data_IF_770641114491
#
_entry.id   IF_770641114491
#
_cell.length_a   1.000
_cell.length_b   1.000
_cell.length_c   1.000
_cell.angle_alpha   90.00
_cell.angle_beta   90.00
_cell.angle_gamma   90.00
#
_symmetry.space_group_name_H-M   'P 1'
#
loop_
_entity.id
_entity.type
_entity.pdbx_description
1 polymer ?
#
# COMPACT_ATOMS: atom_id res chain seq x y z
N UNK A 1 25.80 -33.60 29.00
CA UNK A 1 25.06 -34.23 27.87
C UNK A 1 24.25 -33.18 27.20
N UNK A 2 24.85 -32.65 26.08
CA UNK A 2 24.02 -31.39 25.43
C UNK A 2 24.86 -31.83 24.06
N UNK A 3 25.40 -32.53 23.57
CA UNK A 3 26.22 -32.49 22.34
C UNK A 3 25.01 -33.86 21.58
N UNK A 4 23.67 -34.32 22.09
CA UNK A 4 22.93 -34.67 21.10
C UNK A 4 21.74 -33.66 20.34
N UNK A 5 21.88 -32.51 20.94
CA UNK A 5 20.85 -31.44 20.25
C UNK A 5 21.75 -30.76 19.50
N UNK A 6 21.70 -31.46 18.03
CA UNK A 6 22.56 -30.32 17.42
C UNK A 6 21.87 -29.10 17.14
N UNK A 7 23.16 -28.03 17.39
CA UNK A 7 22.36 -26.45 17.27
C UNK A 7 21.85 -25.79 15.73
N UNK A 8 21.57 -24.84 15.53
CA UNK A 8 21.48 -24.21 14.41
C UNK A 8 22.58 -23.07 14.28
N UNK A 9 22.85 -22.98 13.04
CA UNK A 9 23.69 -21.45 13.40
C UNK A 9 22.94 -20.19 13.71
N UNK A 10 21.67 -20.02 13.65
CA UNK A 10 20.93 -18.89 13.54
C UNK A 10 20.31 -19.04 15.86
N UNK A 11 20.43 -20.06 16.27
CA UNK A 11 20.43 -20.17 17.56
C UNK A 11 21.64 -19.88 18.31
N UNK A 12 22.46 -20.12 17.93
CA UNK A 12 24.22 -19.84 18.15
C UNK A 12 24.25 -18.35 17.81
N UNK A 13 23.93 -17.72 16.86
CA UNK A 13 23.97 -16.58 16.78
C UNK A 13 23.25 -15.48 17.51
N UNK A 14 21.80 -16.06 17.80
CA UNK A 14 21.15 -15.63 18.37
C UNK A 14 21.41 -15.50 20.32
N UNK A 15 22.02 -16.83 20.61
CA UNK A 15 22.45 -17.03 21.78
C UNK A 15 23.39 -15.88 22.16
N UNK A 16 24.86 -15.89 21.32
CA UNK A 16 25.92 -15.08 21.25
C UNK A 16 25.84 -13.81 21.12
N UNK A 17 24.63 -13.17 20.41
CA UNK A 17 24.57 -11.66 19.97
C UNK A 17 25.18 -11.20 18.87
N UNK A 18 25.87 -12.44 17.71
CA UNK A 18 26.48 -12.44 16.95
C UNK A 18 25.39 -12.42 15.66
N UNK A 19 26.04 -11.51 14.59
CA UNK A 19 25.34 -11.99 13.23
C UNK A 19 25.34 -13.19 12.35
N UNK A 20 24.17 -13.97 11.83
CA UNK A 20 24.10 -15.05 11.29
C UNK A 20 25.01 -15.32 10.37
N UNK A 21 25.69 -14.31 9.32
CA UNK A 21 26.67 -14.29 8.36
C UNK A 21 27.91 -14.62 8.81
N UNK A 22 28.16 -13.96 9.94
CA UNK A 22 29.53 -14.21 10.45
C UNK A 22 29.74 -15.49 11.15
N UNK A 23 28.90 -15.86 11.92
CA UNK A 23 28.89 -17.43 12.01
C UNK A 23 29.07 -18.70 11.32
N UNK A 24 28.40 -18.21 10.18
CA UNK A 24 28.24 -19.02 9.12
C UNK A 24 29.83 -19.36 8.14
N UNK A 25 30.32 -18.17 8.15
CA UNK A 25 31.54 -17.91 7.65
C UNK A 25 32.55 -18.99 8.94
N UNK A 26 32.54 -18.13 9.86
CA UNK A 26 33.62 -18.98 11.42
C UNK A 26 33.35 -20.91 11.08
N UNK A 27 31.99 -21.21 10.90
CA UNK A 27 31.65 -22.27 11.08
C UNK A 27 32.08 -23.59 9.47
N UNK A 28 31.91 -22.73 8.31
CA UNK A 28 32.27 -22.90 7.22
C UNK A 28 34.17 -23.42 7.14
N UNK A 29 34.77 -22.28 8.09
CA UNK A 29 36.07 -22.62 8.04
C UNK A 29 36.55 -23.03 9.26
N UNK A 30 35.76 -23.92 10.33
CA UNK A 30 36.09 -25.28 11.30
C UNK A 30 35.23 -26.25 11.04
N UNK A 31 35.92 -27.11 10.19
CA UNK A 31 35.56 -28.64 9.61
C UNK A 31 34.87 -29.37 11.33
N UNK A 32 35.51 -29.38 12.49
CA UNK A 32 34.73 -29.51 13.74
C UNK A 32 33.28 -29.13 13.91
N UNK A 33 33.20 -27.85 13.82
CA UNK A 33 32.09 -26.88 14.26
C UNK A 33 31.15 -27.54 13.30
N UNK A 34 31.82 -27.68 12.20
CA UNK A 34 30.35 -28.13 10.81
C UNK A 34 30.08 -29.43 11.24
N UNK A 35 30.96 -30.33 11.53
CA UNK A 35 30.20 -31.79 11.71
C UNK A 35 29.60 -31.89 13.25
N UNK A 36 29.57 -30.61 14.08
CA UNK A 36 28.78 -30.86 14.85
C UNK A 36 27.13 -30.33 14.95
N UNK A 37 27.25 -29.38 14.12
CA UNK A 37 26.06 -28.81 13.46
C UNK A 37 24.81 -30.29 12.83
N UNK A 38 23.73 -30.18 13.23
CA UNK A 38 22.28 -31.03 12.36
C UNK A 38 22.40 -30.24 11.47
N UNK A 39 22.08 -31.07 10.09
CA UNK A 39 21.75 -30.65 9.37
C UNK A 39 20.48 -30.50 8.57
N UNK A 40 19.67 -31.42 9.84
CA UNK A 40 18.25 -31.00 9.34
C UNK A 40 17.56 -31.68 10.65
N UNK A 41 16.86 -30.50 11.60
CA UNK A 41 16.33 -30.48 12.63
C UNK A 41 14.72 -31.44 12.09
N UNK A 42 14.83 -32.24 13.49
CA UNK A 42 13.51 -33.08 13.48
C UNK A 42 12.65 -32.96 14.42
N UNK A 43 11.40 -33.01 14.46
CA UNK A 43 10.51 -32.43 16.02
C UNK A 43 9.70 -31.87 15.63
N UNK A 44 8.99 -31.20 16.51
CA UNK A 44 8.48 -30.03 16.78
C UNK A 44 8.80 -28.38 16.70
N UNK A 45 7.68 -27.37 16.08
CA UNK A 45 8.14 -26.24 15.88
C UNK A 45 8.44 -25.33 17.18
N UNK A 46 9.24 -24.58 18.03
CA UNK A 46 9.16 -23.99 19.02
C UNK A 46 8.73 -22.48 18.70
N UNK A 47 8.14 -21.74 20.10
CA UNK A 47 7.93 -20.38 19.58
C UNK A 47 8.88 -19.55 18.94
N UNK A 48 10.34 -20.01 19.53
CA UNK A 48 11.72 -19.03 19.36
C UNK A 48 11.30 -19.21 17.66
N UNK A 49 11.35 -20.45 16.75
CA UNK A 49 11.80 -20.93 15.58
C UNK A 49 10.59 -20.15 14.83
N UNK A 50 9.35 -20.09 15.60
CA UNK A 50 7.99 -19.59 14.96
C UNK A 50 8.18 -18.28 14.51
N UNK A 51 8.54 -17.48 15.48
CA UNK A 51 9.33 -15.75 15.42
C UNK A 51 10.01 -16.02 14.84
N UNK A 52 11.34 -16.63 14.21
CA UNK A 52 12.20 -16.66 13.37
C UNK A 52 11.55 -16.63 11.65
N UNK A 53 11.13 -17.51 11.76
CA UNK A 53 10.32 -17.94 10.66
C UNK A 53 9.35 -16.42 10.12
N UNK A 54 8.45 -16.36 11.35
CA UNK A 54 7.98 -14.75 10.88
C UNK A 54 8.60 -13.52 10.74
N UNK A 55 9.83 -13.38 11.17
CA UNK A 55 10.80 -12.15 10.66
C UNK A 55 11.07 -12.51 9.15
N UNK A 56 11.66 -14.13 8.93
CA UNK A 56 11.79 -14.32 7.37
C UNK A 56 10.58 -13.87 6.31
N UNK A 57 9.27 -13.91 6.98
CA UNK A 57 8.33 -13.81 5.99
C UNK A 57 7.93 -12.24 6.39
N UNK A 58 8.16 -11.54 7.02
CA UNK A 58 8.01 -10.51 6.84
C UNK A 58 8.48 -9.31 5.83
N UNK A 59 9.78 -9.94 5.74
CA UNK A 59 11.20 -8.97 4.97
C UNK A 59 10.53 -9.70 3.51
N UNK A 60 9.69 -10.15 2.79
CA UNK A 60 9.50 -11.02 1.47
C UNK A 60 8.48 -10.98 0.85
N UNK A 61 7.58 -10.72 0.19
CA UNK A 61 6.43 -10.75 -0.13
C UNK A 61 6.49 -12.06 -0.90
N UNK A 62 7.78 -12.81 -1.64
CA UNK A 62 7.59 -14.67 -2.07
C UNK A 62 8.94 -14.89 -1.30
N UNK A 63 8.69 -15.63 -0.38
CA UNK A 63 9.58 -16.66 0.68
C UNK A 63 10.18 -17.49 -0.43
N UNK A 64 11.70 -17.11 0.02
CA UNK A 64 12.18 -18.56 -0.64
C UNK A 64 12.12 -19.31 0.50
N UNK A 65 11.25 -20.64 0.25
CA UNK A 65 11.09 -21.57 1.42
C UNK A 65 12.72 -22.66 0.91
N UNK A 66 13.15 -22.45 0.71
CA UNK A 66 14.60 -23.48 0.38
C UNK A 66 15.81 -22.30 1.35
N UNK A 67 16.15 -21.71 0.95
CA UNK A 67 16.51 -20.91 1.81
C UNK A 67 16.96 -20.66 3.11
N UNK A 68 15.02 -20.05 3.41
CA UNK A 68 14.51 -20.31 5.25
C UNK A 68 14.72 -22.08 5.59
N UNK A 69 14.18 -22.67 5.06
CA UNK A 69 14.89 -23.89 5.31
C UNK A 69 16.19 -24.28 5.33
N UNK A 70 17.25 -24.11 4.80
CA UNK A 70 18.04 -23.91 5.03
C UNK A 70 18.73 -23.30 6.04
N UNK A 71 18.72 -21.94 6.49
CA UNK A 71 19.03 -21.28 7.43
C UNK A 71 18.45 -21.94 8.89
N UNK A 72 17.05 -21.99 8.72
CA UNK A 72 16.84 -22.93 9.55
C UNK A 72 16.85 -24.38 10.26
N UNK A 73 17.58 -24.99 9.40
CA UNK A 73 18.07 -26.18 9.30
C UNK A 73 16.56 -26.92 9.17
N UNK A 74 15.07 -26.57 8.78
CA UNK A 74 14.06 -27.46 8.59
C UNK A 74 14.48 -28.05 7.14
N UNK A 75 13.29 -29.04 6.73
CA UNK A 75 12.81 -29.29 4.97
C UNK A 75 11.76 -28.13 4.78
N UNK A 76 11.96 -27.71 3.47
CA UNK A 76 11.30 -27.02 3.01
C UNK A 76 9.81 -27.55 2.76
N UNK A 77 9.39 -28.81 3.16
CA UNK A 77 7.88 -29.64 3.29
C UNK A 77 7.41 -28.52 4.86
N UNK A 78 8.52 -28.77 5.77
CA UNK A 78 8.21 -28.49 7.35
C UNK A 78 7.90 -27.14 7.73
N UNK A 79 9.10 -26.06 7.10
CA UNK A 79 8.46 -24.65 6.53
C UNK A 79 7.46 -24.23 5.83
N UNK A 80 6.78 -24.72 4.33
CA UNK A 80 5.60 -24.73 3.94
C UNK A 80 4.61 -25.23 4.75
N UNK A 81 4.76 -26.01 5.92
CA UNK A 81 3.61 -26.77 6.81
C UNK A 81 3.51 -25.77 7.78
N UNK A 82 4.53 -25.31 8.28
CA UNK A 82 4.32 -24.39 9.56
C UNK A 82 4.11 -22.99 8.91
N UNK A 83 4.23 -22.09 7.92
CA UNK A 83 3.52 -21.33 7.46
C UNK A 83 2.17 -21.46 7.13
N UNK A 84 1.75 -22.71 6.51
CA UNK A 84 0.03 -22.62 6.35
C UNK A 84 -0.63 -22.66 7.72
N UNK A 85 0.15 -23.33 8.96
CA UNK A 85 -0.38 -23.58 10.28
C UNK A 85 -0.50 -22.33 10.68
N UNK A 86 0.60 -21.35 11.01
CA UNK A 86 0.60 -19.71 11.20
C UNK A 86 -0.41 -18.96 10.28
N UNK A 87 -0.35 -19.33 9.18
CA UNK A 87 -1.20 -18.70 8.51
C UNK A 87 -3.08 -18.55 8.83
N UNK A 88 -3.11 -19.99 9.36
CA UNK A 88 -4.34 -20.66 9.65
C UNK A 88 -5.25 -20.07 11.00
N UNK A 89 -4.21 -19.81 11.80
CA UNK A 89 -4.08 -19.29 13.21
C UNK A 89 -4.40 -18.13 13.29
N UNK A 90 -3.70 -17.29 12.00
CA UNK A 90 -3.96 -15.23 11.59
C UNK A 90 -5.74 -15.26 11.09
N UNK A 91 -6.36 -16.15 10.50
CA UNK A 91 -7.61 -16.02 9.87
C UNK A 91 -8.54 -16.71 11.39
N UNK A 92 -8.44 -15.50 11.71
CA UNK A 92 -9.96 -15.51 12.94
C UNK A 92 -11.19 -14.88 11.74
N UNK A 93 -12.38 -14.95 12.72
CA UNK A 93 -13.52 -14.47 11.12
C UNK A 93 -13.14 -12.94 11.50
N UNK A 94 -12.96 -12.85 10.30
CA UNK A 94 -13.21 -11.01 9.45
C UNK A 94 -14.70 -10.72 9.63
N UNK A 95 -14.96 -10.57 10.83
CA UNK A 95 -16.89 -9.79 11.02
C UNK A 95 -16.64 -9.17 9.38
N UNK A 96 -17.70 -9.96 8.55
CA UNK A 96 -18.31 -9.46 7.88
C UNK A 96 -19.56 -8.86 7.86
N UNK A 97 -18.56 -7.49 8.60
CA UNK A 97 -19.71 -6.30 8.03
C UNK A 97 -20.51 -6.12 6.97
N UNK A 98 -21.64 -6.35 6.93
CA UNK A 98 -22.72 -6.06 6.13
C UNK A 98 -22.58 -5.44 5.14
N UNK A 99 -23.26 -5.60 3.75
CA UNK A 99 -23.15 -3.96 2.58
C UNK A 99 -23.62 -3.00 3.13
N UNK A 100 -23.16 -1.97 3.68
CA UNK A 100 -24.30 -0.85 3.71
C UNK A 100 -24.71 -0.18 2.25
N UNK A 101 -25.71 -1.14 2.01
CA UNK A 101 -26.36 -0.96 0.94
C UNK A 101 -27.78 0.23 1.62
N UNK A 102 -27.11 1.34 2.00
CA UNK A 102 -27.82 2.55 2.07
C UNK A 102 -28.18 2.94 0.96
N UNK A 103 -29.49 3.30 0.51
CA UNK A 103 -29.70 4.49 -0.97
C UNK A 103 -28.96 5.22 -0.85
N UNK A 104 -29.45 5.95 -2.32
CA UNK A 104 -28.61 7.43 -2.70
C UNK A 104 -29.42 8.91 -1.49
N UNK A 105 -29.07 7.93 -0.66
CA UNK A 105 -28.89 9.75 0.43
C UNK A 105 -27.79 10.54 0.07
N UNK A 106 -28.02 12.03 0.33
CA UNK A 106 -26.27 12.76 0.46
C UNK A 106 -26.25 12.36 1.57
N UNK A 107 -24.95 12.59 1.53
CA UNK A 107 -23.86 12.68 2.97
C UNK A 107 -24.24 13.77 3.80
N UNK A 108 -24.60 12.71 5.28
CA UNK A 108 -24.86 14.22 6.35
C UNK A 108 -23.71 14.54 6.86
N UNK A 109 -24.20 15.91 6.98
CA UNK A 109 -23.55 17.31 7.57
C UNK A 109 -22.21 16.81 8.56
N UNK A 110 -22.07 15.90 8.99
CA UNK A 110 -21.22 14.97 10.00
C UNK A 110 -20.30 14.29 9.20
N UNK A 111 -20.27 13.70 8.13
CA UNK A 111 -19.34 13.27 6.86
C UNK A 111 -18.98 14.32 6.57
N UNK A 112 -19.84 15.48 5.73
CA UNK A 112 -19.38 16.28 4.95
C UNK A 112 -17.97 17.17 5.67
N UNK A 113 -18.31 17.49 6.94
CA UNK A 113 -17.38 17.77 7.64
C UNK A 113 -15.73 17.43 8.38
N UNK A 114 -16.11 15.93 8.28
CA UNK A 114 -15.27 14.54 8.35
C UNK A 114 -14.81 14.98 7.13
N UNK A 115 -14.69 14.89 6.03
CA UNK A 115 -14.13 14.89 4.75
C UNK A 115 -13.42 16.33 4.76
N UNK A 116 -14.04 17.35 4.96
CA UNK A 116 -13.77 18.34 4.63
C UNK A 116 -12.22 19.18 5.05
N UNK A 117 -12.27 18.50 6.81
CA UNK A 117 -11.15 17.77 7.67
C UNK A 117 -10.10 17.77 7.23
N UNK A 118 -10.42 16.20 7.07
CA UNK A 118 -9.18 15.25 6.14
C UNK A 118 -8.57 15.71 4.97
N UNK A 119 -9.48 16.38 4.08
CA UNK A 119 -8.85 17.20 3.09
C UNK A 119 -8.26 18.51 3.31
N UNK A 120 -8.50 19.16 3.93
CA UNK A 120 -7.55 20.29 4.28
C UNK A 120 -6.23 19.57 4.71
N UNK A 121 -6.16 19.30 5.41
CA UNK A 121 -4.79 18.24 6.75
C UNK A 121 -4.17 17.98 5.41
N UNK A 122 -4.71 17.33 3.86
CA UNK A 122 -4.02 16.43 3.09
C UNK A 122 -3.20 17.47 2.45
N UNK A 123 -4.32 18.41 2.07
CA UNK A 123 -3.97 19.81 1.16
C UNK A 123 -2.99 20.26 2.05
N UNK A 124 -3.07 21.17 3.25
CA UNK A 124 -2.04 22.05 3.74
C UNK A 124 -0.84 20.96 3.57
N UNK A 125 -0.51 19.80 4.24
CA UNK A 125 0.57 18.76 4.38
C UNK A 125 1.11 18.59 2.92
N UNK A 126 0.73 18.87 1.60
CA UNK A 126 1.26 19.01 0.13
C UNK A 126 1.86 20.17 -0.06
N UNK A 127 1.47 21.35 0.62
CA UNK A 127 1.78 22.79 0.27
C UNK A 127 3.04 22.62 0.90
N UNK A 128 3.51 21.44 2.19
CA UNK A 128 4.55 22.33 2.94
C UNK A 128 5.32 20.88 2.41
N UNK A 129 5.48 19.61 1.20
CA UNK A 129 6.40 18.77 0.95
C UNK A 129 6.84 19.27 -0.21
N UNK A 130 7.73 18.80 -0.44
CA UNK A 130 8.89 19.02 -1.65
C UNK A 130 8.02 18.96 -2.90
N UNK A 131 7.82 19.72 -3.79
CA UNK A 131 7.16 19.81 -5.19
C UNK A 131 8.59 20.79 -5.86
N UNK A 132 7.48 20.45 -7.30
CA UNK A 132 8.31 20.68 -8.66
C UNK A 132 7.46 22.18 -8.48
N UNK A 133 8.06 23.41 -8.90
CA UNK A 133 7.86 25.12 -9.49
C UNK A 133 6.56 25.03 -9.89
N UNK A 134 6.25 23.90 -11.06
CA UNK A 134 5.00 23.65 -11.36
C UNK A 134 3.76 23.09 -10.59
N UNK A 135 3.71 21.88 -9.70
CA UNK A 135 3.42 22.19 -8.58
C UNK A 135 2.85 23.12 -7.48
N UNK A 136 3.79 23.89 -7.56
CA UNK A 136 3.85 24.94 -6.44
C UNK A 136 2.93 26.26 -7.09
N UNK A 137 3.06 26.36 -8.82
CA UNK A 137 1.46 27.38 -9.15
C UNK A 137 0.35 26.93 -9.09
N UNK A 138 -0.13 25.28 -9.43
CA UNK A 138 -0.74 24.31 -9.23
C UNK A 138 -1.95 25.16 -7.86
N UNK A 139 -1.09 24.55 -6.66
CA UNK A 139 -1.69 24.63 -5.48
C UNK A 139 -2.12 26.08 -5.37
N UNK A 140 -0.83 27.41 -6.07
CA UNK A 140 -1.69 28.49 -5.63
C UNK A 140 -2.16 29.16 -6.23
N UNK A 141 -2.93 28.45 -7.07
CA UNK A 141 -3.80 29.19 -8.75
C UNK A 141 -5.42 29.30 -8.01
N UNK A 142 -5.86 28.57 -6.51
CA UNK A 142 -7.07 28.75 -6.16
C UNK A 142 -6.69 28.42 -4.33
N UNK A 143 -6.94 28.82 -3.51
CA UNK A 143 -7.30 28.80 -1.88
C UNK A 143 -7.48 27.50 -1.47
N UNK A 144 -6.94 27.07 -0.72
CA UNK A 144 -7.10 25.58 0.17
C UNK A 144 -9.12 25.09 -0.28
N UNK A 145 -9.83 26.62 0.41
CA UNK A 145 -11.07 25.98 1.05
C UNK A 145 -11.82 25.76 -0.64
N UNK A 146 -11.07 26.35 -1.87
CA UNK A 146 -12.13 26.33 -3.05
C UNK A 146 -11.51 25.08 -3.93
N UNK A 147 -10.09 24.37 -3.24
CA UNK A 147 -9.83 22.99 -3.74
C UNK A 147 -10.62 21.71 -3.09
N UNK A 148 -10.70 21.80 -1.30
CA UNK A 148 -11.90 21.24 -0.86
C UNK A 148 -13.23 21.21 -1.83
N UNK A 149 -13.81 22.70 -1.70
CA UNK A 149 -15.16 22.71 -2.37
C UNK A 149 -15.43 21.85 -3.73
N UNK A 150 -14.29 21.60 -4.69
CA UNK A 150 -14.18 21.43 -5.86
C UNK A 150 -13.80 19.74 -5.88
N UNK A 151 -13.29 19.53 -5.19
CA UNK A 151 -12.73 18.25 -4.94
C UNK A 151 -13.90 17.61 -4.21
N UNK A 152 -14.84 17.83 -3.53
CA UNK A 152 -15.92 17.30 -2.76
C UNK A 152 -16.93 17.16 -3.58
N UNK A 153 -17.21 17.91 -4.24
CA UNK A 153 -18.22 18.06 -5.14
C UNK A 153 -18.53 17.33 -6.31
N UNK A 154 -17.09 16.58 -6.49
CA UNK A 154 -17.11 15.40 -7.69
C UNK A 154 -17.10 14.17 -7.03
N UNK A 155 -16.89 13.64 -5.46
CA UNK A 155 -16.74 12.78 -5.29
C UNK A 155 -17.78 11.91 -5.29
N UNK A 156 -18.37 10.77 -5.52
CA UNK A 156 -19.73 10.12 -5.72
C UNK A 156 -19.83 10.13 -4.52
N UNK A 157 -21.41 10.25 -3.95
CA UNK A 157 -21.72 9.96 -2.78
C UNK A 157 -21.16 8.12 -1.63
N UNK A 158 -21.38 6.87 -2.56
CA UNK A 158 -20.99 6.21 -1.82
C UNK A 158 -19.28 6.07 -1.37
N UNK A 159 -18.48 6.88 -2.57
CA UNK A 159 -17.27 6.79 -2.13
C UNK A 159 -17.24 8.08 -1.30
N UNK A 160 -17.82 9.34 -1.04
CA UNK A 160 -17.62 10.05 0.35
C UNK A 160 -18.16 9.56 1.86
N UNK A 161 -19.05 8.57 1.53
CA UNK A 161 -18.79 7.57 2.92
C UNK A 161 -18.12 7.00 3.39
N UNK A 162 -17.20 6.26 2.31
CA UNK A 162 -16.26 5.19 2.93
C UNK A 162 -15.49 6.34 3.38
N UNK A 163 -14.58 7.33 2.42
CA UNK A 163 -14.00 7.70 3.13
C UNK A 163 -13.98 9.05 3.89
N UNK A 164 -15.41 9.10 4.44
CA UNK A 164 -15.88 9.52 5.82
C UNK A 164 -15.42 8.60 7.05
N UNK A 165 -15.77 7.47 7.13
CA UNK A 165 -15.63 6.25 7.69
C UNK A 165 -14.24 6.96 8.87
N UNK A 166 -14.63 5.60 10.25
CA UNK A 166 -14.07 5.78 11.10
C UNK A 166 -13.05 5.03 11.43
N UNK A 167 -13.09 4.49 10.10
CA UNK A 167 -12.03 2.99 9.99
C UNK A 167 -11.77 3.39 8.35
N UNK A 168 -10.19 2.63 8.06
CA UNK A 168 -9.95 2.84 6.76
C UNK A 168 -10.87 1.67 6.16
N UNK A 169 -11.20 1.85 4.59
CA UNK A 169 -11.59 1.54 3.67
C UNK A 169 -11.00 -0.33 3.47
N UNK A 170 -12.15 -0.77 3.52
CA UNK A 170 -11.30 -2.43 2.99
C UNK A 170 -11.83 -2.63 1.44
N UNK A 171 -11.20 -3.73 1.28
CA UNK A 171 -11.04 -3.93 -0.15
C UNK A 171 -12.55 -4.50 -0.67
N UNK A 172 -13.45 -5.01 0.39
CA UNK A 172 -14.93 -5.29 -0.05
C UNK A 172 -15.58 -4.32 -0.38
N UNK A 173 -15.29 -3.17 0.79
CA UNK A 173 -15.94 -1.73 0.22
C UNK A 173 -15.84 -1.36 -1.02
N UNK A 174 -14.43 -0.91 -1.18
CA UNK A 174 -14.22 -0.84 -2.37
C UNK A 174 -14.62 -1.50 -3.79
N UNK A 175 -14.29 -2.62 -3.85
CA UNK A 175 -15.17 -3.53 -4.89
C UNK A 175 -16.17 -3.52 -4.78
N UNK A 176 -17.00 -2.79 -3.99
CA UNK A 176 -18.71 -2.32 -3.61
C UNK A 176 -18.88 -1.19 -4.57
N UNK A 177 -18.08 -0.25 -4.91
CA UNK A 177 -17.59 0.70 -6.12
C UNK A 177 -18.23 0.49 -7.18
N UNK A 178 -19.08 1.09 -7.94
CA UNK A 178 -18.78 0.86 -9.60
C UNK A 178 -17.96 1.62 -10.23
N UNK A 179 -17.72 0.67 -11.08
CA UNK A 179 -16.65 1.71 -12.42
C UNK A 179 -17.26 2.08 -13.24
N UNK A 180 -17.55 3.72 -13.54
CA UNK A 180 -18.08 4.35 -14.31
C UNK A 180 -16.99 3.78 -15.75
N UNK A 181 -18.12 3.61 -16.80
CA UNK A 181 -16.87 3.09 -18.08
C UNK A 181 -17.38 4.52 -18.69
N UNK A 182 -16.40 5.92 -18.41
CA UNK A 182 -16.30 6.94 -19.32
C UNK A 182 -15.29 7.41 -19.63
N UNK A 183 -15.58 8.56 -20.79
CA UNK A 183 -14.72 8.88 -21.39
C UNK A 183 -14.38 10.24 -20.61
N UNK A 184 -14.74 10.42 -19.43
CA UNK A 184 -14.63 11.97 -18.27
C UNK A 184 -13.39 11.66 -18.01
N UNK A 185 -12.97 12.84 -17.52
CA UNK A 185 -11.15 13.07 -16.49
C UNK A 185 -12.17 12.17 -15.43
N UNK A 186 -11.08 11.86 -14.51
CA UNK A 186 -11.50 11.73 -13.54
C UNK A 186 -10.40 10.85 -12.75
N UNK A 187 -10.40 10.39 -11.33
CA UNK A 187 -9.24 9.73 -10.58
C UNK A 187 -10.13 8.26 -10.46
N UNK A 188 -9.07 7.50 -10.41
CA UNK A 188 -9.67 5.54 -10.51
C UNK A 188 -8.54 5.11 -9.15
N UNK A 189 -9.17 4.24 -7.93
CA UNK A 189 -8.24 3.14 -7.69
C UNK A 189 -8.56 1.67 -8.65
N UNK A 190 -6.92 0.95 -8.37
CA UNK A 190 -6.71 -0.20 -9.06
C UNK A 190 -6.34 -1.23 -8.39
N UNK A 191 -7.51 -1.72 -8.13
CA UNK A 191 -7.47 -2.97 -6.97
C UNK A 191 -5.88 -3.82 -7.58
N UNK A 192 -5.16 -4.59 -7.19
CA UNK A 192 -4.24 -5.15 -7.40
C UNK A 192 -4.74 -6.37 -6.71
N UNK A 193 -4.72 -8.04 -6.89
CA UNK A 193 -4.93 -9.37 -6.36
C UNK A 193 -3.46 -9.80 -6.72
N UNK A 194 -2.79 -9.95 -6.00
CA UNK A 194 -1.44 -10.84 -6.18
C UNK A 194 -2.10 -12.11 -5.69
N UNK A 195 -0.93 -13.07 -6.90
CA UNK A 195 -1.32 -14.58 -6.34
C UNK A 195 0.20 -14.71 -5.28
N UNK A 196 -0.26 -14.60 -3.81
CA UNK A 196 1.13 -14.00 -3.17
C UNK A 196 1.09 -15.38 -2.61
N UNK A 197 2.36 -16.28 -2.61
CA UNK A 197 3.03 -17.22 -2.02
C UNK A 197 2.96 -17.31 -0.32
N UNK A 198 3.02 -16.00 0.13
CA UNK A 198 3.36 -15.78 1.48
C UNK A 198 2.17 -14.88 1.90
N UNK A 199 1.24 -16.05 2.66
CA UNK A 199 -0.27 -15.88 3.61
C UNK A 199 -0.17 -14.24 4.42
N UNK A 200 1.11 -14.07 4.83
CA UNK A 200 1.51 -12.69 5.61
C UNK A 200 1.67 -11.31 4.97
N UNK A 201 1.69 -11.62 3.69
CA UNK A 201 1.24 -10.24 2.66
C UNK A 201 0.14 -9.86 2.30
N UNK A 202 -0.20 -8.74 2.25
CA UNK A 202 -1.38 -8.54 1.81
C UNK A 202 -1.74 -8.87 0.74
N UNK A 203 -2.72 -9.65 0.39
CA UNK A 203 -3.41 -9.82 -0.67
C UNK A 203 -3.64 -9.11 -1.92
N UNK A 204 -4.14 -7.76 -1.41
CA UNK A 204 -4.60 -6.46 -1.83
C UNK A 204 -3.49 -5.53 -1.99
N UNK A 205 -3.61 -5.17 -3.43
CA UNK A 205 -2.89 -3.92 -3.76
C UNK A 205 -3.35 -2.94 -4.09
N UNK A 206 -3.48 -1.50 -3.68
CA UNK A 206 -4.28 -1.10 -4.28
C UNK A 206 -2.95 0.45 -5.19
N UNK A 207 -3.84 1.05 -6.46
CA UNK A 207 -3.20 1.98 -6.84
C UNK A 207 -3.79 3.22 -7.03
N UNK A 208 -3.73 4.65 -7.10
CA UNK A 208 -4.54 5.73 -7.15
C UNK A 208 -4.11 6.65 -8.51
N UNK A 209 -4.64 6.38 -9.53
CA UNK A 209 -4.36 7.34 -10.84
C UNK A 209 -5.67 7.75 -11.20
N UNK A 210 -4.72 8.58 -12.23
CA UNK A 210 -6.15 9.06 -13.05
C UNK A 210 -5.95 8.91 -14.17
N UNK A 211 -7.83 8.84 -15.21
CA UNK A 211 -7.75 8.47 -16.31
C UNK A 211 -7.50 9.73 -17.61
N UNK A 212 -6.54 9.75 -18.08
CA UNK A 212 -5.68 10.81 -18.76
C UNK A 212 -5.47 9.61 -20.28
N UNK A 213 -4.96 8.44 -20.06
CA UNK A 213 -4.67 7.66 -21.36
C UNK A 213 -4.83 6.04 -21.20
N UNK A 214 -5.38 5.29 -21.97
CA UNK A 214 -6.31 3.74 -21.53
C UNK A 214 -5.62 2.69 -21.86
N UNK A 215 -5.31 1.31 -21.25
CA UNK A 215 -4.32 0.16 -21.37
C UNK A 215 -4.01 -0.80 -20.74
N UNK A 216 -4.80 -0.80 -19.58
CA UNK A 216 -4.09 -2.14 -18.30
C UNK A 216 -5.59 -3.00 -18.22
N UNK A 217 -5.24 -4.17 -17.59
CA UNK A 217 -6.23 -5.01 -17.40
C UNK A 217 -6.22 -4.91 -15.66
N UNK A 218 -7.81 -5.09 -15.10
CA UNK A 218 -7.71 -4.98 -13.46
C UNK A 218 -9.33 -4.81 -13.39
N UNK A 219 -9.38 -4.99 -11.84
CA UNK A 219 -10.65 -4.19 -11.44
C UNK A 219 -10.18 -2.50 -11.11
N UNK A 220 -10.94 -1.92 -11.92
CA UNK A 220 -10.90 -0.05 -11.67
C UNK A 220 -12.30 0.55 -11.00
N UNK A 221 -12.21 1.04 -10.02
CA UNK A 221 -12.93 1.84 -8.88
C UNK A 221 -12.94 3.60 -9.65
N UNK A 222 -14.28 4.07 -9.78
CA UNK A 222 -14.74 5.46 -10.12
C UNK A 222 -13.97 6.04 -8.11
N UNK A 223 -13.25 7.24 -8.28
CA UNK A 223 -12.97 7.96 -7.09
C UNK A 223 -13.81 8.94 -7.23
N UNK A 224 -13.85 9.61 -8.49
CA UNK A 224 -14.30 10.82 -8.88
C UNK A 224 -14.12 10.83 -10.43
N UNK A 225 -15.18 11.48 -10.57
CA UNK A 225 -15.16 12.07 -12.81
C UNK A 225 -15.52 13.16 -12.24
N UNK A 226 -15.18 13.86 -13.54
CA UNK A 226 -15.87 14.99 -14.16
C UNK A 226 -15.97 15.35 -15.90
N UNK A 227 -16.91 16.55 -16.44
CA UNK A 227 -17.58 16.73 -17.52
C UNK A 227 -16.15 17.76 -17.30
N UNK A 228 -15.71 17.81 -18.87
CA UNK A 228 -14.94 18.98 -19.39
C UNK A 228 -16.14 20.08 -20.02
N UNK A 229 -16.43 21.37 -19.00
CA UNK A 229 -17.13 22.37 -19.47
C UNK A 229 -17.16 22.69 -21.12
N UNK A 230 -15.53 22.91 -21.42
CA UNK A 230 -15.31 23.55 -22.78
C UNK A 230 -14.13 22.82 -23.36
N UNK A 231 -14.23 22.05 -24.47
CA UNK A 231 -12.78 22.47 -24.94
C UNK A 231 -11.74 22.82 -25.25
N UNK A 232 -11.68 24.42 -24.70
CA UNK A 232 -10.98 25.67 -24.59
C UNK A 232 -9.42 24.75 -23.89
N UNK A 233 -8.48 25.06 -24.62
CA UNK A 233 -6.91 24.45 -23.78
C UNK A 233 -7.13 24.87 -22.55
N UNK A 234 -7.25 26.15 -21.92
CA UNK A 234 -6.94 26.74 -20.46
C UNK A 234 -8.27 25.96 -20.04
N UNK A 235 -9.45 25.45 -19.86
CA UNK A 235 -10.12 24.79 -19.25
C UNK A 235 -9.90 23.35 -18.92
N UNK A 236 -9.46 22.61 -20.39
CA UNK A 236 -8.89 21.74 -20.14
C UNK A 236 -7.41 21.39 -19.36
N UNK A 237 -6.72 22.71 -19.05
CA UNK A 237 -5.57 22.61 -18.06
C UNK A 237 -6.02 22.43 -16.80
N UNK A 238 -6.84 23.57 -16.33
CA UNK A 238 -7.87 23.80 -15.30
C UNK A 238 -7.93 22.52 -14.55
N UNK A 239 -8.97 21.98 -15.47
CA UNK A 239 -9.64 20.36 -15.18
C UNK A 239 -8.80 19.36 -15.13
N UNK A 240 -7.65 19.69 -16.03
CA UNK A 240 -6.17 18.37 -15.43
C UNK A 240 -5.72 18.85 -13.78
N UNK A 241 -5.24 20.25 -14.03
CA UNK A 241 -4.76 20.49 -12.31
C UNK A 241 -5.62 20.25 -11.41
N UNK A 242 -6.86 20.22 -11.34
CA UNK A 242 -8.37 19.55 -10.08
C UNK A 242 -7.98 17.99 -9.95
N UNK A 243 -7.47 17.51 -11.26
CA UNK A 243 -8.04 15.51 -11.60
C UNK A 243 -6.40 15.12 -10.70
N UNK A 244 -5.35 16.07 -11.33
CA UNK A 244 -4.04 15.67 -10.96
C UNK A 244 -3.51 16.00 -9.10
N UNK A 245 -4.63 17.09 -8.51
CA UNK A 245 -4.32 17.04 -7.32
C UNK A 245 -5.13 16.35 -6.18
N UNK A 246 -6.39 16.03 -7.22
CA UNK A 246 -7.43 15.35 -6.45
C UNK A 246 -6.78 13.90 -6.23
N UNK A 247 -6.16 13.07 -7.25
CA UNK A 247 -5.26 11.85 -7.29
C UNK A 247 -4.05 11.88 -6.24
N UNK A 248 -3.39 13.16 -6.44
CA UNK A 248 -2.63 12.78 -5.11
C UNK A 248 -3.30 13.11 -3.76
N UNK A 249 -4.08 13.85 -3.44
CA UNK A 249 -4.87 13.75 -2.21
C UNK A 249 -5.42 12.53 -1.56
N UNK A 250 -6.21 11.63 -3.05
CA UNK A 250 -6.72 10.61 -2.49
C UNK A 250 -5.54 9.00 -2.45
N UNK A 251 -4.39 9.45 -3.29
CA UNK A 251 -3.20 8.54 -3.51
C UNK A 251 -2.71 8.61 -1.35
N UNK A 252 -2.78 9.43 -0.99
CA UNK A 252 -2.73 10.33 0.26
C UNK A 252 -3.62 9.63 1.54
N UNK A 253 -4.97 9.94 1.45
CA UNK A 253 -6.26 9.37 1.99
C UNK A 253 -6.61 8.11 1.91
N UNK A 254 -6.14 7.17 0.96
CA UNK A 254 -6.18 5.91 1.04
C UNK A 254 -5.58 5.12 1.63
N UNK A 255 -3.96 5.83 1.86
CA UNK A 255 -3.09 5.10 2.02
C UNK A 255 -1.89 3.99 1.39
N UNK A 256 -2.42 4.33 -0.40
CA UNK A 256 -2.01 4.05 -1.66
C UNK A 256 -0.40 4.35 -1.61
N UNK A 257 0.57 4.95 -0.68
CA UNK A 257 1.83 5.33 -0.80
C UNK A 257 2.61 3.42 -0.18
N UNK A 258 3.53 3.21 -1.08
CA UNK A 258 4.53 2.25 -1.15
C UNK A 258 5.85 2.23 0.54
N UNK A 259 5.44 1.11 1.09
CA UNK A 259 6.93 1.69 1.79
C UNK A 259 8.26 1.08 0.97
N UNK A 260 8.80 2.54 0.18
CA UNK A 260 9.96 2.87 -0.26
C UNK A 260 11.36 2.58 0.31
N UNK A 261 12.44 2.58 -0.42
CA UNK A 261 13.77 2.53 -0.02
C UNK A 261 14.30 3.73 0.76
N UNK A 262 15.13 3.57 1.72
CA UNK A 262 15.86 4.72 2.51
C UNK A 262 15.90 6.30 1.63
N UNK A 263 16.04 6.66 0.17
CA UNK A 263 16.42 7.60 0.11
C UNK A 263 14.78 8.60 -0.49
N UNK A 264 14.73 9.54 0.13
CA UNK A 264 13.46 10.15 0.35
C UNK A 264 12.79 10.14 1.35
N UNK A 265 12.89 9.62 2.24
CA UNK A 265 12.38 8.92 3.80
C UNK A 265 11.38 9.90 4.76
N UNK A 266 12.22 11.00 4.91
CA UNK A 266 11.69 12.56 5.49
C UNK A 266 10.34 12.66 4.95
N UNK A 267 10.15 13.01 3.39
CA UNK A 267 9.42 13.54 2.34
C UNK A 267 7.83 12.29 2.72
N UNK A 268 8.23 11.06 2.38
CA UNK A 268 7.23 10.01 2.94
C UNK A 268 6.71 9.58 3.98
N UNK A 269 7.42 10.08 5.10
CA UNK A 269 6.86 10.01 6.46
C UNK A 269 6.28 11.26 6.91
N UNK A 270 6.50 12.19 6.38
CA UNK A 270 5.37 13.30 5.94
C UNK A 270 4.20 12.84 5.30
N UNK A 271 4.06 12.87 3.96
CA UNK A 271 2.94 12.43 3.21
C UNK A 271 1.97 11.37 4.15
N UNK A 272 2.91 10.10 4.60
CA UNK A 272 2.23 9.38 5.17
C UNK A 272 1.69 9.72 6.48
N UNK A 273 1.83 10.76 7.05
CA UNK A 273 1.67 11.06 8.38
C UNK A 273 0.31 11.81 8.01
N UNK A 274 0.04 12.32 6.85
CA UNK A 274 -1.10 12.75 6.27
C UNK A 274 -2.44 11.97 6.14
N UNK A 275 -2.14 10.64 5.57
CA UNK A 275 -2.74 9.61 5.61
C UNK A 275 -4.04 10.03 6.98
N UNK A 276 -5.41 9.82 7.09
CA UNK A 276 -6.30 9.73 7.90
C UNK A 276 -6.40 8.72 8.62
N UNK A 277 -5.81 7.21 8.51
CA UNK A 277 -5.98 6.17 8.84
C UNK A 277 -4.67 5.75 9.46
N UNK A 278 -4.85 4.85 10.74
CA UNK A 278 -3.62 4.01 11.15
C UNK A 278 -3.30 3.30 10.36
N UNK A 279 -2.08 3.53 9.40
CA UNK A 279 -1.53 2.43 8.06
C UNK A 279 -1.36 1.25 8.64
N UNK A 280 -0.96 0.87 9.69
CA UNK A 280 -1.22 -0.71 10.54
C UNK A 280 -2.54 -1.74 10.68
N UNK A 281 -3.74 -0.70 10.27
CA UNK A 281 -5.21 -1.24 10.22
C UNK A 281 -5.33 -1.57 8.60
N UNK A 282 -4.98 -0.32 8.13
CA UNK A 282 -5.32 -0.49 6.19
C UNK A 282 -4.85 -2.32 6.21
N UNK A 283 -5.75 -2.98 5.47
CA UNK A 283 -5.89 -4.37 4.69
C UNK A 283 -5.47 -4.42 3.68
N UNK A 284 -4.71 -3.59 3.31
CA UNK A 284 -4.41 -3.60 1.54
C UNK A 284 -2.68 -2.41 1.62
N UNK A 285 -1.92 -3.06 0.58
CA UNK A 285 -0.72 -2.16 0.42
C UNK A 285 -1.09 -1.18 -0.57
N UNK A 286 0.00 0.14 -0.29
CA UNK A 286 -0.36 0.82 -1.50
C UNK A 286 1.06 0.46 -2.29
N UNK A 287 0.78 1.14 -3.77
CA UNK A 287 1.72 0.91 -5.43
C UNK A 287 2.15 2.17 -5.48
N UNK A 288 1.81 3.17 -5.45
CA UNK A 288 2.28 4.66 -5.12
C UNK A 288 4.15 4.62 -4.39
N UNK A 289 5.04 4.71 -5.14
CA UNK A 289 6.07 4.62 -4.78
C UNK A 289 7.15 5.92 -5.26
N UNK A 290 6.20 6.83 -5.55
CA UNK A 290 7.54 8.59 -5.70
C UNK A 290 6.04 9.47 -4.76
N UNK A 291 6.43 10.37 -4.94
CA UNK A 291 5.77 11.77 -4.11
C UNK A 291 5.17 12.17 -5.21
N UNK A 292 3.58 12.09 -5.21
CA UNK A 292 2.87 12.54 -6.24
C UNK A 292 3.13 13.71 -6.94
N UNK A 293 3.81 14.57 -6.24
CA UNK A 293 4.26 15.92 -5.94
C UNK A 293 6.01 15.96 -7.19
N UNK A 294 6.28 14.69 -7.27
CA UNK A 294 7.78 14.91 -7.42
C UNK A 294 7.95 14.42 -9.11
N UNK A 295 6.66 14.39 -9.68
CA UNK A 295 7.17 14.16 -10.91
C UNK A 295 6.04 15.19 -11.38
N UNK A 296 6.36 16.49 -12.76
CA UNK A 296 5.47 17.11 -13.14
C UNK A 296 4.55 16.91 -13.70
N UNK A 297 3.19 17.67 -13.62
CA UNK A 297 2.13 17.13 -14.59
C UNK A 297 2.68 17.64 -15.98
N UNK A 298 2.87 16.72 -16.91
CA UNK A 298 2.96 16.56 -17.91
C UNK A 298 1.45 16.35 -18.86
N UNK A 299 1.79 17.92 -19.68
CA UNK A 299 0.45 17.96 -21.02
C UNK A 299 1.18 17.33 -22.37
N UNK A 300 0.46 16.53 -22.90
CA UNK A 300 0.41 16.75 -24.01
C UNK A 300 0.05 17.87 -24.87
N UNK A 301 1.00 18.73 -25.12
CA UNK A 301 0.46 19.66 -26.57
C UNK A 301 -0.42 18.55 -27.29
N UNK A 302 -1.51 19.21 -27.89
CA UNK A 302 -2.22 18.36 -28.55
C UNK A 302 -1.40 18.45 -29.95
N UNK A 303 -0.42 17.75 -30.35
CA UNK A 303 0.12 18.07 -31.77
C UNK A 303 -0.92 17.33 -32.45
N UNK A 304 -2.26 18.20 -33.02
CA UNK A 304 -3.34 17.42 -34.13
C UNK A 304 -2.97 16.76 -35.21
N UNK A 305 -2.12 15.59 -35.34
CA UNK A 305 -2.12 14.81 -36.23
C UNK A 305 -3.36 14.47 -36.53
N UNK A 306 -3.90 15.75 -37.74
CA UNK A 306 -4.87 14.97 -38.57
C UNK A 306 -4.72 13.42 -39.16
N UNK A 307 -5.40 12.85 -38.45
CA UNK A 307 -6.19 11.48 -39.29
C UNK A 307 -6.86 11.56 -40.00
#
# INVERSE_FOLDING_TARGET
MLLGKGFQIWEIALRIGRSESVLQRTVQDNGVLASLLKRVKTGRWTSAEEDVLLRHLAKRAVPDKGMIAQQMGRTTNSVARQIRKLAKGRRSPMSLSAPVTSPDTELSKSEIATLEVRLDRILEGLTMADKTERWYRVLMEAPRVEWIERILSLIPTPVGRILAGTSPPTIAELRSLEWEHTSRLGVYAWILTRKILNPFYPEHYIYVGSATKYGKKGHFVALLSMEVESYEPNEIVKARHLIVLAEAALTIWLGALTEGKPDGQKERLLLRSLCPWDVGQISYCGICSHNPLSVDVFYPLCTARSY
#
